data_IF_002793589205
#
_entry.id   IF_002793589205
#
_cell.length_a   1.000
_cell.length_b   1.000
_cell.length_c   1.000
_cell.angle_alpha   90.00
_cell.angle_beta   90.00
_cell.angle_gamma   90.00
#
_symmetry.space_group_name_H-M   'P 1'
#
loop_
_entity.id
_entity.type
_entity.pdbx_description
1 polymer ?
#
# COMPACT_ATOMS: atom_id res chain seq x y z
N UNK A 1 -16.20 -36.59 20.38
CA UNK A 1 -16.11 -35.73 19.14
C UNK A 1 -16.58 -34.74 18.33
N UNK A 2 -18.08 -34.55 19.00
CA UNK A 2 -18.61 -33.04 18.74
C UNK A 2 -17.88 -31.97 19.37
N UNK A 3 -17.48 -31.98 20.39
CA UNK A 3 -16.85 -30.62 20.97
C UNK A 3 -15.49 -30.13 21.12
N UNK A 4 -14.74 -31.65 19.99
CA UNK A 4 -13.87 -31.16 19.60
C UNK A 4 -13.21 -30.24 18.33
N UNK A 5 -14.42 -30.77 17.57
CA UNK A 5 -14.83 -30.02 16.31
C UNK A 5 -15.35 -28.66 16.22
N UNK A 6 -16.18 -28.39 17.52
CA UNK A 6 -16.51 -27.11 17.86
C UNK A 6 -15.54 -26.05 18.03
N UNK A 7 -14.09 -26.65 19.17
CA UNK A 7 -13.34 -25.78 19.01
C UNK A 7 -12.22 -24.96 17.92
N UNK A 8 -12.08 -26.45 16.73
CA UNK A 8 -10.93 -25.67 15.95
C UNK A 8 -11.83 -25.07 14.81
N UNK A 9 -13.33 -24.91 15.06
CA UNK A 9 -14.02 -24.21 13.79
C UNK A 9 -14.01 -22.51 14.45
N UNK A 10 -13.63 -22.14 15.87
CA UNK A 10 -13.72 -21.14 16.21
C UNK A 10 -12.09 -20.29 16.89
N UNK A 11 -11.28 -21.34 16.33
CA UNK A 11 -9.58 -21.12 16.37
C UNK A 11 -9.32 -20.46 14.94
N UNK A 12 -10.18 -20.69 13.27
CA UNK A 12 -9.82 -20.44 12.71
C UNK A 12 -10.09 -18.78 12.24
N UNK A 13 -11.08 -18.12 13.03
CA UNK A 13 -11.61 -16.74 12.46
C UNK A 13 -10.79 -15.95 13.69
N UNK A 14 -9.27 -16.37 13.66
CA UNK A 14 -8.59 -15.00 14.76
C UNK A 14 -7.58 -14.50 13.57
N UNK A 15 -7.04 -15.27 12.40
CA UNK A 15 -6.27 -14.38 11.35
C UNK A 15 -6.95 -13.82 10.71
N UNK A 16 -7.45 -12.72 11.13
CA UNK A 16 -7.79 -11.20 10.86
C UNK A 16 -6.13 -10.65 10.57
N UNK A 17 -5.99 -10.71 8.99
CA UNK A 17 -4.88 -10.09 8.65
C UNK A 17 -4.97 -8.58 9.14
N UNK A 18 -4.08 -8.23 9.80
CA UNK A 18 -4.08 -6.62 10.12
C UNK A 18 -3.03 -5.92 9.23
N UNK A 19 -4.45 -5.60 8.18
CA UNK A 19 -3.67 -4.66 7.05
C UNK A 19 -3.47 -3.22 7.75
N UNK A 20 -1.91 -3.45 7.26
CA UNK A 20 -1.07 -1.91 7.51
C UNK A 20 -1.17 -0.87 6.52
N UNK A 21 -2.07 -1.06 5.69
CA UNK A 21 -2.75 -0.16 4.69
C UNK A 21 -4.31 0.37 4.43
N UNK A 22 -4.41 1.44 4.43
CA UNK A 22 -5.27 2.49 4.24
C UNK A 22 -5.37 2.97 3.15
N UNK A 23 -7.07 3.31 2.79
CA UNK A 23 -7.44 4.61 1.99
C UNK A 23 -7.38 5.77 2.64
N UNK A 24 -6.76 6.59 2.16
CA UNK A 24 -6.49 8.44 2.50
C UNK A 24 -7.91 8.85 1.93
N UNK A 25 -7.90 9.32 0.84
CA UNK A 25 -8.83 9.95 -0.25
C UNK A 25 -8.87 8.86 -2.05
N UNK A 26 -9.56 9.22 -2.29
CA UNK A 26 -10.42 8.76 -3.42
C UNK A 26 -11.17 9.38 -4.40
N UNK A 27 -11.07 9.74 -5.91
CA UNK A 27 -12.02 10.32 -6.33
C UNK A 27 -12.51 9.42 -7.75
N UNK A 28 -13.67 9.43 -8.23
CA UNK A 28 -14.16 9.26 -9.38
C UNK A 28 -14.72 10.04 -10.45
N UNK A 29 -14.24 9.99 -11.62
CA UNK A 29 -14.68 10.72 -12.54
C UNK A 29 -16.32 10.33 -12.05
N UNK A 30 -17.34 11.39 -12.55
CA UNK A 30 -18.60 10.84 -12.04
C UNK A 30 -19.19 10.26 -13.65
N UNK A 31 -20.20 9.39 -13.24
CA UNK A 31 -20.75 8.43 -14.11
C UNK A 31 -19.83 7.41 -14.46
N UNK A 32 -18.46 7.47 -13.76
CA UNK A 32 -17.64 6.62 -15.25
C UNK A 32 -17.59 5.32 -14.58
N UNK A 33 -18.24 3.93 -15.40
CA UNK A 33 -17.95 3.07 -14.99
C UNK A 33 -16.67 2.27 -16.22
N UNK A 34 -16.05 1.34 -15.28
CA UNK A 34 -15.21 0.28 -16.25
C UNK A 34 -15.44 -0.78 -16.26
N UNK A 35 -15.81 -1.71 -16.91
CA UNK A 35 -15.64 -3.08 -17.16
C UNK A 35 -14.23 -4.02 -17.45
N UNK A 36 -13.42 -4.31 -16.72
CA UNK A 36 -12.48 -4.93 -16.60
C UNK A 36 -12.42 -5.86 -17.53
N UNK A 37 -13.26 -6.92 -18.52
CA UNK A 37 -13.74 -7.48 -18.85
C UNK A 37 -13.44 -7.13 -20.57
N UNK A 38 -14.10 -6.02 -20.40
CA UNK A 38 -13.97 -5.72 -21.81
C UNK A 38 -12.69 -4.68 -22.36
N UNK A 39 -11.96 -4.35 -21.84
CA UNK A 39 -10.75 -4.01 -21.77
C UNK A 39 -9.87 -4.68 -22.54
N UNK A 40 -9.13 -4.24 -23.21
CA UNK A 40 -7.72 -4.72 -24.50
C UNK A 40 -7.01 -4.88 -23.39
N UNK A 41 -5.93 -3.41 -23.27
CA UNK A 41 -4.87 -3.64 -22.50
C UNK A 41 -4.95 -2.45 -21.87
N UNK A 42 -4.04 -2.24 -20.55
CA UNK A 42 -3.99 -1.86 -19.62
C UNK A 42 -2.09 -1.38 -19.13
N UNK A 43 -1.93 -0.28 -19.58
CA UNK A 43 -0.60 -0.33 -19.02
C UNK A 43 -0.21 -0.20 -17.24
N UNK A 44 0.70 -0.76 -16.51
CA UNK A 44 0.35 -0.71 -15.21
C UNK A 44 2.07 0.50 -15.37
N UNK A 45 2.01 1.53 -14.53
CA UNK A 45 3.85 2.28 -14.41
C UNK A 45 4.06 2.44 -13.40
N UNK A 46 4.76 1.92 -11.87
CA UNK A 46 5.50 2.04 -11.17
C UNK A 46 6.40 3.34 -10.78
N UNK A 47 6.23 4.40 -10.61
CA UNK A 47 7.19 5.68 -10.78
C UNK A 47 7.81 5.43 -9.59
N UNK A 48 8.70 4.71 -9.50
CA UNK A 48 9.38 4.55 -8.25
C UNK A 48 11.11 4.43 -8.75
N UNK A 49 11.92 5.21 -7.79
CA UNK A 49 13.32 5.46 -8.14
C UNK A 49 13.94 4.22 -8.11
N UNK A 50 13.70 2.83 -7.12
CA UNK A 50 14.83 1.59 -7.50
C UNK A 50 13.87 0.76 -8.28
N UNK A 51 14.50 0.30 -9.11
CA UNK A 51 13.93 -0.55 -10.62
C UNK A 51 13.23 -1.98 -10.01
N UNK A 52 13.85 -2.80 -8.53
CA UNK A 52 13.23 -3.30 -8.24
C UNK A 52 11.96 -3.37 -7.51
N UNK A 53 11.99 -2.72 -6.77
CA UNK A 53 10.88 -1.74 -5.95
C UNK A 53 9.69 -1.69 -7.59
N UNK A 54 9.40 -0.92 -8.40
CA UNK A 54 8.83 -0.68 -9.30
C UNK A 54 8.86 -2.04 -10.45
N UNK A 55 9.57 -3.12 -10.82
CA UNK A 55 8.87 -3.90 -11.07
C UNK A 55 8.07 -4.41 -10.08
N UNK A 56 8.24 -4.69 -8.86
CA UNK A 56 7.15 -5.78 -7.81
C UNK A 56 6.30 -4.39 -7.65
N UNK A 57 5.76 -3.72 -7.39
CA UNK A 57 4.93 -2.58 -7.89
C UNK A 57 3.76 -3.18 -9.04
N UNK A 58 4.83 -3.18 -10.19
CA UNK A 58 3.93 -3.53 -11.54
C UNK A 58 3.29 -4.75 -11.69
N UNK A 59 4.20 -5.83 -11.08
CA UNK A 59 3.71 -7.26 -11.43
C UNK A 59 2.45 -7.51 -10.64
N UNK A 60 2.29 -7.11 -9.03
CA UNK A 60 1.63 -7.15 -7.94
C UNK A 60 0.09 -6.42 -8.95
N UNK A 61 0.05 -4.98 -9.06
CA UNK A 61 -0.98 -4.46 -9.74
C UNK A 61 -1.49 -5.17 -10.96
N UNK A 62 -0.77 -5.22 -11.57
CA UNK A 62 -1.28 -6.60 -13.04
C UNK A 62 -1.99 -7.81 -12.81
N UNK A 63 -1.47 -8.13 -11.15
CA UNK A 63 -2.93 -9.26 -11.09
C UNK A 63 -4.00 -9.65 -11.23
N UNK A 64 -4.39 -7.59 -10.81
CA UNK A 64 -5.74 -7.73 -10.43
C UNK A 64 -6.30 -7.26 -12.12
N UNK A 65 -5.79 -7.20 -13.11
CA UNK A 65 -6.81 -7.03 -14.25
C UNK A 65 -6.83 -8.40 -15.39
N UNK A 66 -6.86 -8.98 -14.58
CA UNK A 66 -7.60 -10.53 -15.17
C UNK A 66 -7.05 -11.16 -16.89
N UNK A 67 -5.41 -10.70 -16.73
CA UNK A 67 -4.73 -10.93 -18.01
C UNK A 67 -4.18 -9.79 -18.79
N UNK A 68 -5.13 -8.57 -18.42
CA UNK A 68 -5.35 -7.36 -19.36
C UNK A 68 -3.90 -6.39 -18.94
N UNK A 69 -3.51 -6.35 -18.26
CA UNK A 69 -2.40 -5.92 -17.47
C UNK A 69 -0.93 -5.95 -18.29
N UNK A 70 -0.37 -4.97 -18.64
CA UNK A 70 0.85 -4.61 -19.01
C UNK A 70 2.11 -4.17 -18.54
N UNK A 71 2.94 -4.91 -17.91
CA UNK A 71 4.31 -4.10 -16.87
C UNK A 71 4.87 -2.93 -17.99
N UNK A 72 5.38 -1.96 -17.41
CA UNK A 72 5.98 -0.74 -18.55
C UNK A 72 7.58 -1.08 -18.32
N UNK A 73 7.63 -2.00 -17.30
CA UNK A 73 9.53 -2.08 -17.57
C UNK A 73 9.74 -2.86 -19.13
N UNK A 74 8.78 -3.97 -19.69
CA UNK A 74 8.66 -4.48 -20.31
C UNK A 74 8.33 -3.90 -21.83
N UNK A 75 7.06 -2.73 -21.61
CA UNK A 75 7.06 -2.29 -22.73
C UNK A 75 7.66 -1.13 -22.93
N UNK A 76 7.81 -0.04 -22.14
CA UNK A 76 8.90 1.32 -21.80
C UNK A 76 10.67 0.89 -22.68
N UNK A 77 10.70 1.09 -23.21
CA UNK A 77 12.53 0.71 -23.74
C UNK A 77 13.30 0.97 -22.48
N UNK A 78 14.57 1.11 -21.89
CA UNK A 78 15.30 1.70 -20.81
C UNK A 78 15.73 3.16 -21.66
N UNK A 79 15.44 3.59 -23.18
CA UNK A 79 15.74 4.87 -22.96
C UNK A 79 14.42 5.85 -23.17
N UNK A 80 13.39 5.43 -22.47
CA UNK A 80 12.19 6.49 -22.33
C UNK A 80 12.48 6.93 -21.41
N UNK A 81 12.82 8.26 -22.01
CA UNK A 81 13.43 9.40 -20.92
C UNK A 81 12.05 10.89 -21.03
N UNK A 82 12.95 11.52 -20.22
CA UNK A 82 11.91 12.97 -20.40
C UNK A 82 11.36 13.86 -21.57
N UNK A 83 11.94 13.54 -22.32
CA UNK A 83 12.13 14.16 -24.06
C UNK A 83 11.19 13.00 -25.07
N UNK A 84 10.44 12.28 -24.46
CA UNK A 84 9.77 11.04 -25.15
C UNK A 84 8.36 11.34 -24.55
N UNK A 85 8.33 12.16 -23.37
CA UNK A 85 6.27 11.63 -22.57
C UNK A 85 5.58 12.22 -23.87
N UNK A 86 6.07 13.28 -24.52
CA UNK A 86 4.52 13.71 -25.54
C UNK A 86 4.44 12.41 -26.71
N UNK A 87 5.93 12.06 -26.47
CA UNK A 87 5.33 10.81 -27.92
C UNK A 87 5.02 9.66 -26.92
N UNK A 88 5.02 9.26 -25.77
CA UNK A 88 4.62 7.67 -25.08
C UNK A 88 2.68 7.93 -25.42
N UNK A 89 2.08 8.63 -25.11
CA UNK A 89 0.75 8.63 -25.13
C UNK A 89 -0.01 8.48 -26.50
N UNK A 90 0.89 8.78 -27.86
CA UNK A 90 0.46 8.65 -29.27
C UNK A 90 0.85 7.22 -29.51
N UNK A 91 2.01 6.47 -28.95
CA UNK A 91 2.65 5.06 -28.94
C UNK A 91 1.46 3.79 -27.90
N UNK A 92 0.87 4.75 -26.72
CA UNK A 92 0.36 3.60 -25.84
C UNK A 92 -1.12 3.53 -26.57
N UNK A 93 -1.57 4.80 -27.56
CA UNK A 93 -2.69 5.02 -28.00
C UNK A 93 -2.64 3.99 -29.68
N UNK A 94 -1.60 3.43 -30.25
CA UNK A 94 -1.55 3.26 -31.32
C UNK A 94 -1.59 1.67 -31.41
N UNK A 95 -0.68 0.88 -29.94
CA UNK A 95 -0.71 -0.09 -29.46
C UNK A 95 -2.00 -0.52 -29.09
N UNK A 96 -2.96 0.01 -29.31
CA UNK A 96 -4.49 -0.45 -28.40
C UNK A 96 -4.40 -0.66 -27.09
N UNK A 97 -3.96 0.20 -26.19
CA UNK A 97 -4.11 0.37 -24.87
C UNK A 97 -5.17 1.27 -24.65
N UNK A 98 -6.23 0.85 -23.78
CA UNK A 98 -7.44 1.76 -23.03
C UNK A 98 -7.08 2.10 -21.85
N UNK A 99 -6.54 2.02 -21.03
CA UNK A 99 -5.94 3.13 -19.86
C UNK A 99 -4.59 2.66 -19.66
N UNK A 100 -4.31 3.42 -18.74
CA UNK A 100 -2.73 3.70 -17.77
C UNK A 100 -3.68 3.61 -16.51
N UNK A 101 -2.36 2.67 -15.48
CA UNK A 101 -2.56 2.82 -13.97
C UNK A 101 -0.92 3.30 -13.59
N UNK A 102 -0.83 4.45 -12.52
CA UNK A 102 0.38 4.98 -12.37
C UNK A 102 0.38 4.87 -11.07
N UNK A 103 1.15 3.94 -10.50
CA UNK A 103 1.71 4.61 -8.85
C UNK A 103 2.70 5.35 -8.28
N UNK A 104 2.73 6.24 -7.91
CA UNK A 104 3.98 7.30 -7.39
C UNK A 104 3.98 7.54 -5.79
N UNK A 105 5.15 7.06 -5.02
CA UNK A 105 5.58 7.28 -3.63
C UNK A 105 5.29 8.97 -3.90
N UNK A 106 4.39 9.33 -3.12
CA UNK A 106 4.30 10.93 -2.33
C UNK A 106 5.12 11.30 -1.41
N UNK A 107 4.99 10.87 -0.41
CA UNK A 107 5.75 10.59 0.99
C UNK A 107 6.22 9.87 1.60
N UNK A 108 7.18 9.85 1.95
CA UNK A 108 7.77 8.90 3.65
C UNK A 108 7.70 9.56 4.52
N UNK A 109 6.75 9.77 5.79
CA UNK A 109 6.64 10.30 7.25
C UNK A 109 7.50 9.32 8.14
N UNK A 110 8.37 9.94 8.92
CA UNK A 110 9.12 9.40 9.75
C UNK A 110 8.53 9.57 11.44
N UNK A 111 7.98 9.31 12.37
CA UNK A 111 7.80 9.33 13.48
C UNK A 111 8.39 8.32 14.79
N UNK A 112 8.90 9.40 15.23
CA UNK A 112 10.12 8.50 16.61
C UNK A 112 9.13 8.59 17.92
N UNK A 113 8.96 7.63 18.05
CA UNK A 113 8.20 8.03 19.54
C UNK A 113 9.05 6.75 21.01
N UNK A 114 9.27 7.69 21.75
CA UNK A 114 10.26 7.23 22.67
C UNK A 114 9.05 6.43 24.18
N UNK A 115 9.61 5.00 24.03
CA UNK A 115 9.37 3.79 25.16
C UNK A 115 9.84 4.25 25.72
N UNK A 116 9.21 4.19 27.02
CA UNK A 116 9.92 3.83 28.36
C UNK A 116 10.25 2.84 28.28
N UNK A 117 11.38 2.26 29.47
CA UNK A 117 11.70 1.33 29.94
C UNK A 117 10.49 1.03 30.81
N UNK A 118 10.54 -0.37 31.24
CA UNK A 118 9.89 -0.54 31.85
C UNK A 118 9.48 -0.48 33.84
N UNK A 119 8.23 -0.05 33.76
CA UNK A 119 8.58 1.06 35.07
C UNK A 119 7.65 0.10 36.04
N UNK A 120 7.26 -0.94 35.94
CA UNK A 120 6.19 -1.94 36.04
C UNK A 120 6.11 -2.22 37.61
N UNK A 121 7.27 -2.62 37.38
CA UNK A 121 8.26 -4.01 38.61
C UNK A 121 8.19 -3.36 40.05
N UNK A 122 7.79 -2.10 40.63
CA UNK A 122 8.19 -1.67 41.61
C UNK A 122 7.39 -0.97 42.70
N UNK A 123 7.09 -1.16 44.07
CA UNK A 123 5.84 -0.92 44.87
C UNK A 123 6.19 0.29 44.93
N UNK A 124 4.76 0.71 45.24
CA UNK A 124 4.66 2.43 45.15
C UNK A 124 4.92 2.81 46.61
N UNK A 125 6.03 2.56 47.22
CA UNK A 125 7.03 2.67 48.59
C UNK A 125 8.50 3.62 48.30
N UNK A 126 8.04 4.69 47.04
CA UNK A 126 8.63 5.86 46.49
C UNK A 126 9.24 6.18 47.96
N UNK A 127 8.80 6.99 48.98
CA UNK A 127 8.30 7.58 50.14
C UNK A 127 9.74 7.56 51.09
N UNK A 128 10.27 5.46 51.03
CA UNK A 128 11.82 5.82 52.08
C UNK A 128 12.77 5.52 50.79
N UNK A 129 13.82 5.88 51.29
CA UNK A 129 14.95 6.00 50.44
C UNK A 129 15.42 4.95 49.89
N UNK A 130 15.37 3.53 50.14
CA UNK A 130 15.50 2.16 49.66
C UNK A 130 14.56 2.46 48.28
N UNK A 131 13.19 2.40 48.88
CA UNK A 131 12.45 2.47 47.50
C UNK A 131 12.59 3.64 46.44
N UNK A 132 13.09 4.44 46.56
CA UNK A 132 13.51 6.15 45.76
C UNK A 132 14.90 5.28 44.86
N UNK A 133 15.60 5.13 45.97
CA UNK A 133 16.84 4.32 45.39
C UNK A 133 16.89 3.47 44.28
N UNK A 134 16.09 2.12 44.58
CA UNK A 134 15.47 1.02 43.77
C UNK A 134 15.18 1.87 42.58
N UNK A 135 14.25 2.65 42.30
CA UNK A 135 13.61 3.05 41.79
C UNK A 135 14.11 4.06 40.68
N UNK A 136 15.09 4.59 40.71
CA UNK A 136 16.29 5.61 40.11
C UNK A 136 17.07 4.41 39.58
N UNK A 137 17.56 3.46 40.23
CA UNK A 137 18.28 1.88 39.80
C UNK A 137 17.41 1.41 38.77
N UNK A 138 16.58 1.30 38.93
CA UNK A 138 15.69 0.84 37.53
C UNK A 138 15.86 1.73 36.47
N UNK A 139 15.40 2.68 36.73
CA UNK A 139 15.32 3.44 35.63
C UNK A 139 16.64 3.38 35.17
N UNK A 140 18.02 3.61 35.83
CA UNK A 140 19.30 3.85 35.05
C UNK A 140 19.29 2.54 34.34
N UNK A 141 19.27 1.40 34.78
CA UNK A 141 19.57 -0.02 34.51
C UNK A 141 18.13 -0.62 33.27
N UNK A 142 17.74 -0.01 33.23
CA UNK A 142 16.47 -0.41 31.69
C UNK A 142 16.06 1.03 31.31
N UNK A 143 16.85 1.66 30.49
CA UNK A 143 16.78 2.69 29.65
C UNK A 143 15.91 2.24 28.65
N UNK A 144 14.92 3.63 28.24
CA UNK A 144 13.90 3.52 27.24
C UNK A 144 14.60 3.93 25.96
N UNK A 145 13.49 2.96 25.02
CA UNK A 145 14.32 3.65 23.37
C UNK A 145 13.15 4.00 22.89
N UNK A 146 13.85 4.36 21.51
CA UNK A 146 13.26 5.15 20.53
C UNK A 146 12.62 4.22 19.25
N UNK A 147 11.64 4.01 19.20
CA UNK A 147 10.44 3.23 18.47
C UNK A 147 11.00 4.28 17.08
N UNK A 148 10.62 4.02 15.40
CA UNK A 148 10.67 4.50 14.55
C UNK A 148 9.63 3.97 13.89
N UNK A 149 8.91 4.74 13.50
CA UNK A 149 7.17 4.05 12.67
C UNK A 149 7.32 4.95 11.10
N UNK A 150 7.33 4.26 10.27
CA UNK A 150 7.19 4.51 8.85
C UNK A 150 6.11 4.53 7.94
N UNK A 151 5.37 5.94 7.57
CA UNK A 151 4.36 5.99 6.94
C UNK A 151 4.62 5.98 5.59
N UNK A 152 4.31 5.36 4.42
CA UNK A 152 4.73 5.56 3.62
C UNK A 152 2.88 5.69 2.56
N UNK A 153 2.97 6.65 1.63
CA UNK A 153 1.97 7.52 1.25
C UNK A 153 2.18 7.53 -0.17
N UNK A 154 1.31 6.49 -0.96
CA UNK A 154 1.01 6.29 -1.99
C UNK A 154 -0.17 6.34 -2.72
N UNK A 155 0.23 7.67 -4.02
CA UNK A 155 -1.26 7.50 -5.13
C UNK A 155 -0.68 6.80 -5.82
N UNK A 156 -1.97 6.34 -6.60
CA UNK A 156 -2.61 5.37 -7.75
C UNK A 156 -3.42 5.91 -8.63
N UNK A 157 -3.14 6.36 -9.70
CA UNK A 157 -3.90 7.16 -10.64
C UNK A 157 -4.47 6.32 -12.01
N UNK A 158 -5.37 6.32 -12.61
CA UNK A 158 -5.93 5.41 -13.57
C UNK A 158 -6.13 6.70 -14.97
N UNK A 159 -5.91 6.50 -15.75
CA UNK A 159 -6.29 6.94 -17.21
C UNK A 159 -6.81 6.65 -18.17
N UNK A 160 -7.95 7.36 -18.67
CA UNK A 160 -8.17 6.44 -19.66
C UNK A 160 -7.77 7.16 -21.22
N UNK A 161 -7.24 6.42 -21.66
CA UNK A 161 -6.37 6.59 -23.54
C UNK A 161 -7.26 7.33 -24.26
N UNK A 162 -8.16 6.83 -24.29
CA UNK A 162 -9.66 7.29 -25.19
C UNK A 162 -9.33 9.01 -25.23
N UNK A 163 -9.74 9.17 -23.76
CA UNK A 163 -10.34 10.68 -23.21
C UNK A 163 -9.10 11.14 -23.03
N UNK A 164 -7.54 10.58 -23.16
CA UNK A 164 -6.94 11.77 -22.23
C UNK A 164 -6.65 12.49 -20.81
N UNK A 165 -7.47 11.57 -19.81
CA UNK A 165 -7.33 12.14 -18.61
C UNK A 165 -7.62 11.22 -17.31
N UNK A 166 -7.50 11.78 -16.33
CA UNK A 166 -7.60 10.83 -14.75
C UNK A 166 -9.22 10.39 -14.76
N UNK A 167 -9.69 8.94 -14.92
CA UNK A 167 -10.71 8.74 -14.44
C UNK A 167 -11.41 8.12 -13.23
N UNK A 168 -10.26 8.15 -12.23
CA UNK A 168 -9.99 7.73 -11.23
C UNK A 168 -8.26 7.64 -10.37
N UNK A 169 -8.32 8.38 -8.85
CA UNK A 169 -7.49 8.68 -8.40
C UNK A 169 -7.81 7.77 -6.82
N UNK A 170 -6.37 7.44 -6.07
CA UNK A 170 -6.44 6.96 -5.00
C UNK A 170 -5.27 7.40 -4.32
N UNK A 171 -5.29 7.55 -2.68
CA UNK A 171 -4.26 7.79 -2.13
C UNK A 171 -4.57 6.80 -1.07
N UNK A 172 -3.25 6.38 -0.81
CA UNK A 172 -3.11 4.93 0.36
C UNK A 172 -2.06 5.08 1.69
N UNK A 173 -2.25 4.88 2.51
CA UNK A 173 -0.99 5.26 3.43
C UNK A 173 -0.91 3.59 3.85
N UNK A 174 0.59 3.34 4.24
CA UNK A 174 0.51 2.28 4.61
C UNK A 174 1.99 2.31 5.63
N UNK A 175 1.67 1.49 7.01
CA UNK A 175 2.35 2.15 7.95
C UNK A 175 3.36 0.57 8.49
N UNK A 176 4.54 0.53 8.94
CA UNK A 176 5.19 -0.05 8.85
C UNK A 176 5.30 -1.81 7.73
N UNK A 177 5.37 -1.64 6.86
CA UNK A 177 5.31 -2.68 5.78
C UNK A 177 6.92 -3.25 6.08
N UNK A 178 6.42 -4.88 6.13
CA UNK A 178 7.42 -5.69 6.29
C UNK A 178 7.46 -5.92 4.50
N UNK A 179 8.45 -5.00 4.16
CA UNK A 179 8.98 -5.10 2.72
C UNK A 179 7.91 -3.91 1.72
N UNK A 180 8.74 -3.98 0.66
CA UNK A 180 7.84 -3.69 -0.55
C UNK A 180 6.41 -4.70 -1.12
N UNK A 181 7.13 -5.69 -1.24
CA UNK A 181 5.89 -6.76 -1.68
C UNK A 181 4.70 -6.61 -0.85
N UNK A 182 5.01 -7.01 0.57
CA UNK A 182 3.43 -6.77 0.62
C UNK A 182 3.34 -5.63 0.65
N UNK A 183 3.59 -4.54 0.92
CA UNK A 183 3.22 -2.79 0.89
C UNK A 183 2.71 -2.92 -0.35
N UNK A 184 2.61 -3.35 -1.71
CA UNK A 184 2.49 -3.06 -3.09
C UNK A 184 1.45 -3.87 -3.03
N UNK A 185 1.32 -5.20 -2.88
CA UNK A 185 0.25 -6.54 -2.82
C UNK A 185 -0.65 -5.76 -1.90
N UNK A 186 -0.97 -5.01 -0.79
CA UNK A 186 -1.22 -4.80 0.48
C UNK A 186 -2.63 -3.05 -1.00
N UNK A 187 -1.80 -2.50 -1.27
CA UNK A 187 -2.11 -1.42 -1.97
C UNK A 187 -2.81 -1.56 -2.89
N UNK A 188 -2.44 -2.36 -4.10
CA UNK A 188 -3.43 -3.11 -5.04
C UNK A 188 -4.67 -3.50 -4.61
N UNK A 189 -4.64 -4.52 -3.50
CA UNK A 189 -5.64 -5.23 -3.48
C UNK A 189 -7.07 -4.17 -2.20
N UNK A 190 -6.07 -3.00 -2.12
CA UNK A 190 -7.37 -1.71 -1.48
C UNK A 190 -7.78 -0.79 -1.94
N UNK A 191 -7.06 -0.34 -3.05
CA UNK A 191 -7.17 0.10 -4.74
C UNK A 191 -8.56 -0.93 -5.66
N UNK A 192 -8.41 -1.84 -5.16
CA UNK A 192 -8.99 -2.59 -6.26
C UNK A 192 -10.49 -2.80 -5.47
N UNK A 193 -10.11 -3.15 -4.08
CA UNK A 193 -11.92 -3.09 -3.13
C UNK A 193 -12.23 -1.77 -3.31
N UNK A 194 -11.26 -0.33 -3.14
CA UNK A 194 -12.09 0.60 -3.01
C UNK A 194 -13.22 1.23 -5.20
N UNK A 195 -12.22 0.68 -5.58
CA UNK A 195 -12.62 0.62 -6.90
C UNK A 195 -13.99 -0.44 -7.41
N UNK A 196 -13.89 -1.32 -6.49
CA UNK A 196 -15.50 -1.92 -6.78
C UNK A 196 -16.19 -0.98 -5.83
N UNK A 197 -16.34 -0.92 -4.66
CA UNK A 197 -17.16 -0.35 -3.77
C UNK A 197 -17.92 0.94 -3.89
N UNK A 198 -16.90 1.84 -4.70
CA UNK A 198 -17.32 3.16 -5.59
C UNK A 198 -18.38 2.84 -6.57
N UNK A 199 -18.00 1.76 -7.08
CA UNK A 199 -18.62 1.16 -8.45
C UNK A 199 -17.96 1.58 -9.89
N UNK A 200 -17.05 1.57 -9.61
CA UNK A 200 -15.72 2.47 -10.80
C UNK A 200 -16.04 1.46 -11.63
N UNK A 201 -15.54 -0.07 -10.86
CA UNK A 201 -15.03 -1.14 -11.95
C UNK A 201 -16.46 -2.23 -11.08
N UNK A 202 -16.35 -3.09 -12.64
CA UNK A 202 -17.46 -3.56 -12.43
C UNK A 202 -17.21 -5.39 -12.47
N UNK A 203 -17.78 -6.62 -12.29
CA UNK A 203 -17.30 -7.89 -12.55
C UNK A 203 -18.95 -8.23 -13.36
N UNK A 204 -18.71 -8.27 -14.38
CA UNK A 204 -20.05 -8.62 -15.83
C UNK A 204 -19.58 -9.65 -16.80
#
# INVERSE_FOLDING_TARGET
>A
MKKFISSCILISFLLASCTSTRIVSSWKEPNKQVQINKLSKVLVIALFKSETNRRKAEDQMVGYLNGKGVVSYNYLDADFNKNKIETLRDKIKADGFDGVVTMSLMDVDREKLYVPGNYELYPTNYRTLNGYYARGWANYSTPGYYETTKTFTVETNIFSVKENKIIWTGQTQTTDPNGVTQMTEEIARVIYKKMLSEGFITHS
#
